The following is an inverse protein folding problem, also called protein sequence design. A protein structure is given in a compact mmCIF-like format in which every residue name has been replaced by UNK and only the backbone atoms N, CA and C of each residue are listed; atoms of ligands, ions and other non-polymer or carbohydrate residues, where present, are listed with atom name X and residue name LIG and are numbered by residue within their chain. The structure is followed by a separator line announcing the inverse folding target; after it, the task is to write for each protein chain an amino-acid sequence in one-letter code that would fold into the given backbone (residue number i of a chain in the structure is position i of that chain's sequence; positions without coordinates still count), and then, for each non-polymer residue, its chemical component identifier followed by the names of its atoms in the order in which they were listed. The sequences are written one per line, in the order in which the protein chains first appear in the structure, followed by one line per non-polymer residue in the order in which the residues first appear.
data_IF_247807415752
#
_entry.id   IF_247807415752
#
_cell.length_a   1.000
_cell.length_b   1.000
_cell.length_c   1.000
_cell.angle_alpha   90.00
_cell.angle_beta   90.00
_cell.angle_gamma   90.00
#
_symmetry.space_group_name_H-M   'P 1'
#
loop_
_entity.id
_entity.type
_entity.pdbx_description
1 polymer ?
#
# COMPACT_ATOMS: atom_id res chain seq x y z
N UNK A 1 -50.01 -54.82 5.62
CA UNK A 1 -48.68 -54.32 4.74
C UNK A 1 -48.32 -52.79 5.41
N UNK A 2 -48.99 -52.18 6.87
CA UNK A 2 -48.39 -50.97 7.45
C UNK A 2 -47.11 -50.74 8.23
N UNK A 3 -46.60 -51.89 8.48
CA UNK A 3 -45.47 -51.95 9.77
C UNK A 3 -44.25 -51.77 9.04
N UNK A 4 -44.06 -51.66 7.54
CA UNK A 4 -42.73 -52.00 7.34
C UNK A 4 -42.38 -50.22 6.72
N UNK A 5 -43.77 -49.23 6.89
CA UNK A 5 -43.56 -48.11 6.30
C UNK A 5 -43.18 -47.12 7.18
N UNK A 6 -43.61 -47.46 8.57
CA UNK A 6 -42.97 -46.90 9.56
C UNK A 6 -41.61 -46.51 10.29
N UNK A 7 -40.66 -47.38 10.03
CA UNK A 7 -39.35 -46.98 10.23
C UNK A 7 -38.35 -46.81 8.70
N UNK A 8 -38.94 -46.81 7.61
CA UNK A 8 -38.52 -45.82 6.49
C UNK A 8 -38.87 -44.37 6.58
N UNK A 9 -39.80 -44.00 7.25
CA UNK A 9 -40.03 -42.79 7.57
C UNK A 9 -39.16 -41.96 8.61
N UNK A 10 -38.93 -42.67 9.34
CA UNK A 10 -38.09 -42.42 10.97
C UNK A 10 -36.82 -42.03 9.95
N UNK A 11 -36.12 -43.44 9.19
CA UNK A 11 -34.85 -43.05 9.01
C UNK A 11 -34.78 -42.31 7.67
N UNK A 12 -35.50 -41.31 7.18
CA UNK A 12 -35.46 -40.68 5.91
C UNK A 12 -35.53 -38.95 6.80
N UNK A 13 -36.74 -38.84 7.83
CA UNK A 13 -36.42 -37.69 8.87
C UNK A 13 -35.06 -37.48 9.43
N UNK A 14 -34.39 -38.88 10.10
CA UNK A 14 -32.93 -38.66 10.83
C UNK A 14 -32.27 -38.01 9.76
N UNK A 15 -31.99 -38.66 8.80
CA UNK A 15 -31.22 -38.43 7.43
C UNK A 15 -31.27 -36.88 6.76
N UNK A 16 -32.37 -36.23 7.12
CA UNK A 16 -33.09 -34.87 6.72
C UNK A 16 -32.35 -33.87 8.14
N UNK A 17 -32.11 -34.63 9.22
CA UNK A 17 -32.23 -33.61 10.17
C UNK A 17 -30.39 -33.57 10.28
N UNK A 18 -29.58 -34.53 9.80
CA UNK A 18 -28.00 -34.67 9.99
C UNK A 18 -27.83 -33.95 8.96
N UNK A 19 -27.94 -33.93 7.78
CA UNK A 19 -28.15 -33.24 6.30
C UNK A 19 -28.33 -31.22 6.85
N UNK A 20 -29.51 -31.19 7.43
CA UNK A 20 -29.32 -29.88 8.10
C UNK A 20 -28.29 -29.35 9.27
N UNK A 21 -27.86 -30.35 9.73
CA UNK A 21 -26.96 -29.98 11.12
C UNK A 21 -25.71 -29.91 10.42
N UNK A 22 -25.27 -30.81 9.12
CA UNK A 22 -24.39 -30.69 8.32
C UNK A 22 -24.27 -28.86 7.93
N UNK A 23 -25.33 -28.52 6.58
CA UNK A 23 -25.28 -27.50 6.31
C UNK A 23 -24.95 -26.52 7.50
N UNK A 24 -25.78 -26.00 8.40
CA UNK A 24 -25.38 -25.26 9.88
C UNK A 24 -24.11 -25.31 10.13
N UNK A 25 -23.34 -26.58 10.21
CA UNK A 25 -21.91 -26.05 10.63
C UNK A 25 -20.83 -26.01 9.64
N UNK A 26 -21.53 -26.39 8.08
CA UNK A 26 -20.75 -25.19 7.08
C UNK A 26 -20.62 -23.97 7.25
N UNK A 27 -21.94 -23.67 7.60
CA UNK A 27 -22.15 -22.06 7.57
C UNK A 27 -21.75 -21.60 8.81
N UNK A 28 -21.30 -22.45 9.79
CA UNK A 28 -20.88 -21.84 11.12
C UNK A 28 -19.43 -21.86 11.35
N UNK A 29 -19.01 -22.95 10.81
CA UNK A 29 -17.72 -23.41 10.77
C UNK A 29 -16.47 -21.89 10.10
N UNK A 30 -17.05 -21.07 9.72
CA UNK A 30 -16.24 -20.03 9.23
C UNK A 30 -15.17 -20.19 8.16
N UNK A 31 -15.44 -21.18 7.12
CA UNK A 31 -14.71 -21.21 5.79
C UNK A 31 -14.91 -20.04 5.20
N UNK A 32 -14.94 -18.85 5.67
CA UNK A 32 -14.81 -17.30 4.97
C UNK A 32 -13.07 -17.26 4.64
N UNK A 33 -13.66 -17.31 3.45
CA UNK A 33 -11.91 -16.62 2.76
C UNK A 33 -11.32 -15.38 3.69
N UNK A 34 -10.53 -15.48 4.03
CA UNK A 34 -9.88 -14.87 5.12
C UNK A 34 -9.38 -13.98 4.07
N UNK A 35 -9.67 -12.87 3.50
CA UNK A 35 -8.87 -11.95 2.65
C UNK A 35 -7.19 -11.30 3.60
N UNK A 36 -6.92 -11.86 2.66
CA UNK A 36 -5.35 -11.73 3.32
C UNK A 36 -5.38 -10.06 3.46
N UNK A 37 -5.20 -9.84 5.12
CA UNK A 37 -4.79 -8.37 5.08
C UNK A 37 -3.66 -7.44 4.33
N UNK A 38 -3.88 -6.49 3.36
CA UNK A 38 -2.81 -6.35 2.65
C UNK A 38 -1.39 -5.81 3.49
N UNK A 39 -0.08 -6.41 2.74
CA UNK A 39 0.88 -6.45 3.90
C UNK A 39 1.48 -5.19 4.15
N UNK A 40 1.94 -4.92 5.04
CA UNK A 40 2.02 -3.44 5.46
C UNK A 40 3.40 -2.98 5.07
N UNK A 41 3.28 -1.56 4.44
CA UNK A 41 4.44 -1.18 3.58
C UNK A 41 4.79 0.15 4.10
N UNK A 42 6.55 0.21 4.62
CA UNK A 42 6.58 1.36 5.40
C UNK A 42 7.39 2.37 3.63
N UNK A 43 7.36 3.64 3.69
CA UNK A 43 7.46 4.20 3.11
C UNK A 43 8.54 5.36 3.74
N UNK A 44 10.12 6.03 2.86
CA UNK A 44 11.08 6.51 3.39
C UNK A 44 10.77 7.72 2.48
N UNK A 45 10.70 9.04 3.78
CA UNK A 45 10.56 10.05 2.79
C UNK A 45 11.37 11.03 3.01
N UNK A 46 12.84 11.07 2.45
CA UNK A 46 13.30 12.96 2.51
C UNK A 46 13.03 14.23 2.02
N UNK A 47 12.82 15.26 2.95
CA UNK A 47 12.90 16.08 1.96
C UNK A 47 13.72 17.34 2.78
N UNK A 48 14.17 18.23 1.78
CA UNK A 48 15.60 18.70 1.46
C UNK A 48 14.59 20.66 2.66
N UNK A 49 12.96 20.93 1.95
CA UNK A 49 13.53 22.31 1.45
C UNK A 49 12.01 22.74 2.81
N UNK A 50 11.02 21.77 3.01
CA UNK A 50 9.76 22.02 4.03
C UNK A 50 10.35 21.22 5.11
N UNK A 51 9.12 21.21 6.30
CA UNK A 51 9.24 20.68 7.48
C UNK A 51 7.75 19.94 7.46
N UNK A 52 7.87 18.92 8.24
CA UNK A 52 6.68 17.80 7.68
C UNK A 52 5.36 18.49 8.22
N UNK A 53 5.14 19.32 8.51
CA UNK A 53 3.81 20.47 8.47
C UNK A 53 3.37 20.31 7.18
N UNK A 54 4.19 20.90 6.02
CA UNK A 54 3.72 21.14 5.34
C UNK A 54 3.27 19.97 4.03
N UNK A 55 3.42 18.94 4.82
CA UNK A 55 2.99 17.54 4.08
C UNK A 55 1.97 16.60 4.84
N UNK A 56 1.82 17.20 6.18
CA UNK A 56 1.13 16.10 6.98
C UNK A 56 -0.56 16.08 6.73
N UNK A 57 -0.96 16.81 5.79
CA UNK A 57 -2.37 16.80 5.35
C UNK A 57 -2.62 15.90 3.71
N UNK A 58 -1.28 16.17 3.33
CA UNK A 58 -0.90 15.60 2.00
C UNK A 58 -0.75 14.19 2.94
N UNK A 59 0.38 13.63 3.59
CA UNK A 59 0.52 12.21 3.74
C UNK A 59 -0.75 11.35 4.44
N UNK A 60 -1.40 12.67 5.46
CA UNK A 60 -2.75 11.74 5.94
C UNK A 60 -3.76 11.28 4.94
N UNK A 61 -4.39 12.38 4.11
CA UNK A 61 -5.27 12.00 2.95
C UNK A 61 -4.50 10.69 2.04
N UNK A 62 -3.21 10.74 2.10
CA UNK A 62 -2.38 9.38 1.01
C UNK A 62 -2.81 8.01 1.98
N UNK A 63 -2.47 8.26 3.35
CA UNK A 63 -2.66 7.11 4.43
C UNK A 63 -3.74 6.55 3.94
N UNK A 64 -4.93 7.32 4.87
CA UNK A 64 -7.07 7.41 4.72
C UNK A 64 -7.21 6.36 3.20
N UNK A 65 -6.56 6.54 1.68
CA UNK A 65 -6.88 5.63 1.00
C UNK A 65 -6.26 4.67 0.83
N UNK A 66 -4.78 4.60 1.45
CA UNK A 66 -3.77 3.51 1.58
C UNK A 66 -3.71 3.45 2.83
N UNK A 67 -4.42 2.16 3.39
CA UNK A 67 -4.60 1.88 4.63
C UNK A 67 -3.13 1.22 5.33
N UNK A 68 -2.96 0.51 4.04
CA UNK A 68 -1.55 -0.30 4.30
C UNK A 68 -0.04 -0.08 4.24
N UNK A 69 -0.30 1.55 3.55
CA UNK A 69 0.95 2.16 3.63
C UNK A 69 1.41 3.31 5.14
N UNK A 70 2.68 3.21 5.51
CA UNK A 70 2.88 4.16 6.18
C UNK A 70 4.22 5.15 5.67
N UNK A 71 4.24 6.27 5.62
CA UNK A 71 5.26 6.93 5.26
C UNK A 71 6.15 7.86 6.18
N UNK A 72 7.44 7.63 6.23
CA UNK A 72 8.45 8.14 7.46
C UNK A 72 8.97 9.31 6.68
N UNK A 73 8.20 10.13 7.59
CA UNK A 73 9.02 12.06 6.83
C UNK A 73 10.01 11.98 7.71
N UNK A 74 11.60 12.52 7.15
CA UNK A 74 12.48 13.32 7.49
C UNK A 74 13.08 14.53 6.77
N UNK A 75 13.02 15.75 7.75
CA UNK A 75 13.50 16.86 7.01
C UNK A 75 15.33 16.66 7.74
N UNK A 76 15.94 16.80 6.16
CA UNK A 76 17.54 16.50 5.99
C UNK A 76 17.81 18.24 5.91
N UNK A 77 18.76 18.81 6.34
CA UNK A 77 19.59 19.92 6.59
C UNK A 77 20.90 19.85 5.17
N UNK A 78 20.59 20.92 4.91
CA UNK A 78 21.35 20.71 2.85
C UNK A 78 22.84 20.77 3.01
N UNK A 79 23.58 21.43 4.30
CA UNK A 79 24.99 20.70 4.21
C UNK A 79 25.50 19.69 3.99
N UNK A 80 24.82 18.55 4.52
CA UNK A 80 25.35 17.07 4.34
C UNK A 80 24.30 15.84 3.64
N UNK A 81 22.99 16.63 3.37
CA UNK A 81 22.25 16.27 2.69
C UNK A 81 22.75 14.90 1.99
N UNK A 82 23.52 15.68 0.53
CA UNK A 82 23.91 14.89 -1.04
C UNK A 82 24.67 13.82 -0.27
N UNK A 83 25.38 14.14 0.63
CA UNK A 83 26.60 12.74 1.03
C UNK A 83 26.11 12.03 1.65
N UNK A 84 24.70 11.95 2.51
CA UNK A 84 24.26 11.44 3.48
C UNK A 84 23.52 10.45 2.14
N UNK A 85 22.60 11.12 1.45
CA UNK A 85 21.98 10.42 0.29
C UNK A 85 22.67 9.42 -0.08
N UNK A 86 23.92 9.64 -1.20
CA UNK A 86 24.78 8.77 -1.46
C UNK A 86 25.24 7.93 -1.09
N UNK A 87 25.92 7.78 0.37
CA UNK A 87 26.36 6.84 0.92
C UNK A 87 25.21 5.74 1.52
N UNK A 88 23.58 6.38 1.48
CA UNK A 88 22.21 5.36 2.02
C UNK A 88 21.89 5.11 0.53
N UNK A 89 22.22 5.16 -0.65
CA UNK A 89 22.37 4.55 -1.58
C UNK A 89 22.86 3.66 -1.88
N UNK A 90 24.56 4.28 -2.01
CA UNK A 90 25.68 3.22 -1.87
C UNK A 90 25.28 1.49 -0.84
N UNK A 91 24.27 2.26 0.20
CA UNK A 91 24.67 0.92 1.26
C UNK A 91 23.05 0.21 0.90
N UNK A 92 22.46 0.29 -0.46
CA UNK A 92 20.94 -0.43 -0.19
C UNK A 92 19.91 -0.15 0.70
N UNK A 93 20.43 1.23 1.25
CA UNK A 93 19.27 1.80 2.35
C UNK A 93 18.66 3.57 2.05
N UNK A 94 18.77 3.88 0.78
CA UNK A 94 18.25 5.06 0.28
C UNK A 94 16.87 5.16 0.74
N UNK A 95 15.97 6.56 0.77
CA UNK A 95 14.80 6.86 0.90
C UNK A 95 13.72 6.08 -0.53
N UNK A 96 12.78 6.29 -0.31
CA UNK A 96 11.83 5.65 -1.62
C UNK A 96 11.51 7.03 -2.03
N UNK A 97 11.42 8.20 -1.17
CA UNK A 97 10.96 9.65 -1.85
C UNK A 97 12.11 10.26 -1.55
N UNK A 98 12.90 11.22 -2.20
CA UNK A 98 13.53 12.27 -2.04
C UNK A 98 13.15 13.68 -2.82
N UNK A 99 13.59 14.68 -2.32
CA UNK A 99 13.96 15.88 -3.01
C UNK A 99 15.32 16.01 -2.96
N UNK A 100 15.46 16.62 -4.03
CA UNK A 100 16.85 17.06 -4.56
C UNK A 100 16.81 18.68 -5.38
N UNK A 101 18.06 19.37 -5.17
CA UNK A 101 18.06 20.92 -5.82
C UNK A 101 18.16 20.75 -7.10
N UNK A 102 16.85 21.01 -8.17
CA UNK A 102 16.86 20.99 -9.53
C UNK A 102 18.67 20.69 -10.06
N UNK A 103 19.25 21.45 -9.52
CA UNK A 103 20.58 21.66 -10.22
C UNK A 103 21.21 20.27 -10.32
N UNK A 104 21.04 19.75 -9.29
CA UNK A 104 21.70 18.29 -9.33
C UNK A 104 21.29 16.83 -9.59
N UNK A 105 19.97 17.46 -10.43
CA UNK A 105 19.34 16.41 -11.62
C UNK A 105 20.29 15.83 -12.60
N UNK A 106 21.28 16.74 -12.90
CA UNK A 106 22.04 15.96 -14.04
C UNK A 106 23.01 14.87 -13.75
N UNK A 107 23.07 15.06 -12.30
CA UNK A 107 24.71 14.59 -11.65
C UNK A 107 23.34 13.05 -10.93
N UNK A 108 22.75 13.34 -10.56
CA UNK A 108 21.58 12.22 -9.85
C UNK A 108 21.08 11.33 -10.90
N UNK A 109 20.66 11.85 -11.84
CA UNK A 109 19.54 11.00 -12.92
C UNK A 109 19.65 9.72 -13.34
N UNK A 110 20.59 9.04 -12.72
CA UNK A 110 21.16 7.61 -12.95
C UNK A 110 21.01 6.64 -11.65
N UNK A 111 19.95 7.81 -10.71
CA UNK A 111 20.03 7.27 -9.40
C UNK A 111 17.93 7.23 -9.39
N UNK A 112 17.56 7.88 -9.84
CA UNK A 112 16.50 8.10 -9.67
C UNK A 112 15.27 7.54 -10.74
N UNK A 113 14.16 7.30 -10.52
CA UNK A 113 13.74 6.29 -11.70
C UNK A 113 12.96 8.00 -12.40
N UNK A 114 13.02 8.00 -13.68
CA UNK A 114 12.15 8.73 -14.62
C UNK A 114 11.05 8.83 -14.47
N UNK A 115 9.96 10.35 -14.13
CA UNK A 115 8.35 10.35 -13.92
C UNK A 115 7.67 9.40 -14.94
N UNK A 116 6.47 8.56 -14.69
CA UNK A 116 5.66 8.13 -15.64
C UNK A 116 5.01 9.14 -16.46
N UNK A 117 4.98 8.85 -18.07
CA UNK A 117 4.68 10.17 -19.01
C UNK A 117 2.97 10.26 -18.52
N UNK A 118 2.21 9.46 -18.38
CA UNK A 118 1.31 9.67 -18.18
C UNK A 118 0.64 10.51 -16.98
N UNK A 119 2.04 10.87 -15.84
CA UNK A 119 1.50 11.33 -14.56
C UNK A 119 1.55 12.77 -14.94
N UNK A 120 2.61 13.31 -15.73
CA UNK A 120 2.90 14.72 -16.23
C UNK A 120 3.44 14.57 -17.63
N UNK A 121 3.08 15.59 -18.51
CA UNK A 121 4.09 15.60 -19.63
C UNK A 121 4.53 16.59 -20.00
N UNK A 122 5.19 16.93 -20.68
CA UNK A 122 6.47 18.03 -20.88
C UNK A 122 6.51 19.12 -20.82
N UNK A 123 4.72 19.37 -21.84
CA UNK A 123 4.16 20.53 -21.98
C UNK A 123 3.63 21.18 -20.44
N UNK A 124 3.01 20.26 -19.73
CA UNK A 124 2.62 20.74 -18.14
C UNK A 124 3.79 21.23 -17.60
N UNK A 125 4.32 20.54 -17.24
CA UNK A 125 6.06 20.56 -16.90
C UNK A 125 6.14 22.30 -16.87
N UNK A 126 6.51 22.34 -18.52
CA UNK A 126 6.77 23.48 -18.59
C UNK A 126 6.16 24.99 -18.40
N UNK A 127 4.41 24.83 -18.41
CA UNK A 127 3.81 25.81 -18.04
C UNK A 127 4.06 26.01 -16.57
N UNK A 128 3.86 24.90 -15.76
CA UNK A 128 3.66 24.83 -14.56
C UNK A 128 5.32 25.13 -14.03
N UNK A 129 6.13 24.87 -14.14
CA UNK A 129 7.27 25.18 -13.47
C UNK A 129 8.36 26.20 -14.59
N UNK A 130 7.99 27.40 -14.71
CA UNK A 130 8.42 28.44 -16.06
C UNK A 130 9.58 29.07 -15.58
N UNK A 131 10.36 29.01 -14.54
CA UNK A 131 11.45 29.52 -13.69
C UNK A 131 12.60 28.72 -13.95
N UNK A 132 12.19 27.31 -14.23
CA UNK A 132 13.73 26.02 -13.67
C UNK A 132 13.14 25.09 -14.97
N UNK A 133 12.43 25.25 -16.12
CA UNK A 133 12.13 24.05 -17.24
C UNK A 133 13.03 24.37 -18.54
#
# INVERSE_FOLDING_TARGET
MFSQRKPILIALAVCLIILLILIAFLIFSGIGCKKAEPEKIELVFWNLWDDSDAFSELIAAYQEEHSNITIKYYKKTYQEYENQLINALAAGRGPDILTIHNTWLPKHQDKIVPAPRDLISTRDYKQIFVDVA
#
